data_IF_350927803094
#
_entry.id   IF_350927803094
#
_cell.length_a   1.000
_cell.length_b   1.000
_cell.length_c   1.000
_cell.angle_alpha   90.00
_cell.angle_beta   90.00
_cell.angle_gamma   90.00
#
_symmetry.space_group_name_H-M   'P 1'
#
loop_
_entity.id
_entity.type
_entity.pdbx_description
1 polymer ?
#
# COMPACT_ATOMS: atom_id res chain seq x y z
N UNK A 1 3.80 2.14 -11.85
CA UNK A 1 4.93 1.37 -11.69
C UNK A 1 4.42 0.39 -12.40
N UNK A 2 5.49 0.43 -13.27
CA UNK A 2 5.51 -1.20 -13.77
C UNK A 2 5.86 -2.49 -13.63
N UNK A 3 7.17 -2.24 -12.53
CA UNK A 3 7.31 -3.22 -11.34
C UNK A 3 6.40 -3.85 -10.45
N UNK A 4 5.09 -3.10 -10.22
CA UNK A 4 3.81 -3.13 -9.27
C UNK A 4 2.76 -3.89 -10.26
N UNK A 5 2.59 -4.04 -11.04
CA UNK A 5 2.08 -4.10 -12.36
C UNK A 5 0.73 -3.52 -12.05
N UNK A 6 0.73 -2.35 -11.68
CA UNK A 6 -0.29 -1.29 -11.22
C UNK A 6 -1.42 -1.25 -12.55
N UNK A 7 -2.75 -1.73 -11.94
CA UNK A 7 -4.00 -1.31 -12.74
C UNK A 7 -5.17 -0.28 -11.95
N UNK A 8 -5.74 0.59 -12.71
CA UNK A 8 -6.79 1.45 -12.20
C UNK A 8 -7.78 0.64 -12.43
N UNK A 9 -8.65 0.32 -11.79
CA UNK A 9 -9.70 -0.61 -11.70
C UNK A 9 -11.14 0.36 -11.79
N UNK A 10 -11.10 1.15 -10.75
CA UNK A 10 -12.48 1.74 -10.48
C UNK A 10 -12.40 2.94 -10.42
N UNK A 11 -12.57 4.60 -10.79
CA UNK A 11 -12.51 5.69 -10.65
C UNK A 11 -11.23 6.71 -11.14
N UNK A 12 -10.61 7.46 -10.06
CA UNK A 12 -9.38 7.76 -10.54
C UNK A 12 -8.58 8.02 -9.00
N UNK A 13 -8.23 7.10 -8.46
CA UNK A 13 -7.33 6.94 -7.06
C UNK A 13 -5.83 8.02 -7.97
N UNK A 14 -5.23 8.93 -6.65
CA UNK A 14 -4.13 9.51 -6.48
C UNK A 14 -3.50 9.63 -5.17
N UNK A 15 -2.43 8.63 -5.53
CA UNK A 15 -1.66 8.71 -4.53
C UNK A 15 -0.51 9.70 -4.10
N UNK A 16 -0.04 9.58 -3.27
CA UNK A 16 0.78 10.92 -2.96
C UNK A 16 1.70 10.51 -1.55
N UNK A 17 2.78 10.80 -1.65
CA UNK A 17 3.24 10.74 -0.04
C UNK A 17 4.83 11.25 0.39
N UNK A 18 5.02 10.71 1.46
CA UNK A 18 6.35 11.29 2.09
C UNK A 18 7.19 10.36 2.44
N UNK A 19 8.25 9.93 2.05
CA UNK A 19 9.41 8.94 2.47
C UNK A 19 9.98 9.78 3.75
N UNK A 20 10.33 9.00 4.84
CA UNK A 20 10.86 9.77 5.92
C UNK A 20 12.19 8.80 6.32
N UNK A 21 12.49 7.48 5.45
CA UNK A 21 13.89 6.94 5.83
C UNK A 21 13.29 6.15 4.85
N UNK A 22 15.34 5.51 4.53
CA UNK A 22 15.45 4.76 3.51
C UNK A 22 16.45 3.94 4.42
N UNK A 23 17.10 2.61 4.13
CA UNK A 23 18.04 2.40 4.20
C UNK A 23 19.01 2.13 3.48
N UNK A 24 20.51 1.98 3.55
CA UNK A 24 21.07 2.45 3.62
C UNK A 24 21.65 1.79 1.46
N UNK A 25 20.94 0.49 1.90
CA UNK A 25 21.21 -0.27 0.48
C UNK A 25 19.73 -0.26 -0.10
N UNK A 26 18.72 0.68 0.57
CA UNK A 26 17.21 0.49 -0.74
C UNK A 26 16.27 -0.29 -0.53
N UNK A 27 16.73 -0.94 0.59
CA UNK A 27 16.20 -2.61 0.89
C UNK A 27 14.94 -2.25 1.61
N UNK A 28 15.10 -1.32 2.19
CA UNK A 28 13.87 -0.59 3.38
C UNK A 28 13.30 0.83 3.32
N UNK A 29 12.13 0.96 3.21
CA UNK A 29 11.79 2.30 3.92
C UNK A 29 10.68 2.48 4.59
N UNK A 30 10.49 4.22 4.94
CA UNK A 30 9.35 4.00 5.86
C UNK A 30 9.09 5.18 5.52
N UNK A 31 7.48 5.88 5.39
CA UNK A 31 6.93 7.13 5.31
C UNK A 31 5.54 7.42 5.50
N UNK A 32 4.71 8.10 4.97
CA UNK A 32 3.22 8.58 4.87
C UNK A 32 2.49 8.38 3.49
N UNK A 33 2.03 7.65 3.13
CA UNK A 33 1.01 6.86 1.89
C UNK A 33 -0.62 7.90 2.04
N UNK A 34 -0.79 8.95 1.12
CA UNK A 34 -2.60 9.22 0.90
C UNK A 34 -2.59 8.69 -0.26
N UNK A 35 -4.11 8.48 -0.09
CA UNK A 35 -4.55 8.11 -1.77
C UNK A 35 -6.30 8.55 -1.62
N UNK A 36 -6.71 9.17 -2.84
CA UNK A 36 -7.70 9.75 -2.73
C UNK A 36 -8.67 8.17 -3.29
N UNK A 37 -10.22 8.52 -3.31
CA UNK A 37 -10.98 7.37 -3.31
C UNK A 37 -11.17 6.75 -4.96
N UNK A 38 -11.21 5.37 -5.30
CA UNK A 38 -11.09 4.89 -6.30
C UNK A 38 -10.56 3.32 -6.09
N UNK A 39 -10.64 2.32 -7.00
CA UNK A 39 -10.03 1.02 -6.47
C UNK A 39 -9.00 0.80 -7.86
N UNK A 40 -8.13 -0.05 -7.45
CA UNK A 40 -6.51 -0.35 -8.12
C UNK A 40 -5.96 -1.93 -7.41
N UNK A 41 -5.57 -2.40 -8.55
CA UNK A 41 -4.82 -3.72 -8.42
C UNK A 41 -3.16 -3.74 -8.47
N UNK A 42 -2.22 -3.89 -7.41
CA UNK A 42 -0.99 -3.85 -7.84
C UNK A 42 0.20 -5.38 -7.30
N UNK A 43 0.74 -5.16 -6.92
CA UNK A 43 2.15 -6.49 -6.95
C UNK A 43 2.72 -5.57 -5.73
N UNK A 44 2.35 -6.53 -4.54
CA UNK A 44 3.55 -5.73 -3.27
C UNK A 44 5.04 -5.95 -3.64
N UNK A 45 5.66 -4.66 -4.08
CA UNK A 45 7.11 -4.44 -4.02
C UNK A 45 8.00 -5.13 -2.67
N UNK A 46 7.44 -5.17 -1.64
CA UNK A 46 8.57 -5.90 -0.63
C UNK A 46 7.37 -5.54 0.76
N UNK A 47 7.98 -6.22 1.68
CA UNK A 47 6.92 -6.68 2.88
C UNK A 47 6.50 -5.40 3.60
N UNK A 48 5.20 -5.13 3.87
CA UNK A 48 4.85 -4.49 3.95
C UNK A 48 4.04 -4.05 5.24
N UNK A 49 4.09 -3.24 6.53
CA UNK A 49 3.34 -3.10 7.62
C UNK A 49 3.32 -1.63 7.13
N UNK A 50 1.38 -1.51 7.54
CA UNK A 50 0.61 -0.54 7.34
C UNK A 50 -0.25 -0.10 8.63
N UNK A 51 -0.15 0.66 8.75
CA UNK A 51 -1.42 1.57 9.90
C UNK A 51 -2.58 2.64 9.35
N UNK A 52 -3.51 2.78 9.35
CA UNK A 52 -4.70 3.27 8.52
C UNK A 52 -4.64 4.51 9.41
N UNK A 53 -4.16 5.99 9.45
CA UNK A 53 -4.56 6.89 10.12
C UNK A 53 -5.34 7.63 9.92
N UNK A 54 -6.57 7.49 8.49
CA UNK A 54 -7.63 8.49 8.62
C UNK A 54 -7.96 7.78 7.23
N UNK A 55 -9.24 7.46 7.40
CA UNK A 55 -10.15 7.28 5.89
C UNK A 55 -10.84 6.18 6.02
N UNK A 56 -11.19 5.09 5.09
CA UNK A 56 -11.26 3.88 5.16
C UNK A 56 -11.39 2.99 3.55
N UNK A 57 -10.41 1.80 4.04
CA UNK A 57 -10.86 0.72 2.78
C UNK A 57 -11.10 -0.23 2.52
N UNK A 58 -10.90 -1.17 2.00
CA UNK A 58 -11.31 -2.43 1.80
C UNK A 58 -9.69 -3.31 1.08
N UNK A 59 -9.60 -4.16 1.73
CA UNK A 59 -8.22 -4.77 0.99
C UNK A 59 -8.54 -6.14 0.49
N UNK A 60 -8.53 -6.81 -0.36
CA UNK A 60 -8.30 -8.20 -1.27
C UNK A 60 -6.85 -8.77 -1.24
N UNK A 61 -6.76 -9.38 -0.53
CA UNK A 61 -5.16 -10.07 -0.84
C UNK A 61 -5.52 -11.13 -1.30
N UNK A 62 -5.08 -11.61 -2.71
CA UNK A 62 -5.00 -12.71 -3.52
C UNK A 62 -6.80 -13.10 -3.79
N UNK A 63 -6.89 -14.25 -3.25
CA UNK A 63 -8.18 -15.03 -2.84
C UNK A 63 -8.87 -14.83 -1.99
N UNK A 64 -8.29 -14.32 -0.67
CA UNK A 64 -8.54 -14.34 0.40
C UNK A 64 -9.82 -13.59 0.53
N UNK A 65 -10.87 -13.50 1.73
CA UNK A 65 -11.74 -12.52 1.78
C UNK A 65 -11.48 -11.11 2.16
N UNK A 66 -12.57 -10.31 1.59
CA UNK A 66 -11.98 -8.73 2.25
C UNK A 66 -11.92 -8.77 3.12
N UNK A 67 -10.82 -7.49 3.65
CA UNK A 67 -10.64 -6.76 4.70
C UNK A 67 -11.03 -5.24 5.13
N UNK A 68 -12.20 -5.27 5.76
CA UNK A 68 -12.26 -3.77 5.97
C UNK A 68 -11.11 -3.21 6.99
N UNK A 69 -10.39 -2.17 6.37
CA UNK A 69 -9.63 -1.47 7.06
C UNK A 69 -10.17 0.19 7.43
N UNK A 70 -10.22 0.79 8.98
CA UNK A 70 -10.00 1.90 8.99
C UNK A 70 -9.15 2.52 10.19
N UNK A 71 -9.19 3.86 10.78
CA UNK A 71 -8.03 4.30 11.74
C UNK A 71 -7.67 3.60 12.82
N UNK A 72 -6.52 3.49 12.89
CA UNK A 72 -6.13 2.50 13.84
C UNK A 72 -5.71 0.85 13.25
N UNK A 73 -6.32 0.46 12.30
CA UNK A 73 -6.14 -1.17 11.96
C UNK A 73 -4.42 -0.87 11.26
N UNK A 74 -3.86 -2.19 11.36
CA UNK A 74 -2.92 -2.24 10.91
C UNK A 74 -3.13 -3.74 10.48
N UNK A 75 -2.65 -3.81 8.86
CA UNK A 75 -2.22 -4.63 8.18
C UNK A 75 -0.74 -4.95 7.53
N UNK A 76 -0.78 -6.18 6.84
CA UNK A 76 0.81 -7.01 6.66
C UNK A 76 0.56 -7.15 5.66
N UNK A 77 1.24 -6.95 3.98
CA UNK A 77 1.96 -7.52 2.47
C UNK A 77 2.43 -8.18 2.60
N UNK A 78 2.57 -9.02 1.31
CA UNK A 78 4.06 -9.74 1.35
C UNK A 78 4.41 -9.01 -0.27
N UNK A 79 5.87 -9.08 -0.24
CA UNK A 79 6.37 -8.82 -1.42
C UNK A 79 5.78 -9.92 -2.85
N UNK A 80 5.46 -9.87 -3.43
CA UNK A 80 4.95 -10.23 -4.81
C UNK A 80 3.48 -10.74 -4.79
N UNK A 81 2.65 -10.31 -3.54
CA UNK A 81 1.33 -10.63 -3.48
C UNK A 81 0.54 -9.71 -4.36
N UNK A 82 -0.45 -10.33 -4.56
CA UNK A 82 -1.36 -9.48 -5.41
C UNK A 82 -2.49 -8.70 -4.39
N UNK A 83 -2.43 -7.40 -4.33
CA UNK A 83 -3.43 -6.60 -3.70
C UNK A 83 -4.45 -5.68 -4.41
N UNK A 84 -5.75 -5.63 -3.86
CA UNK A 84 -6.82 -5.12 -4.73
C UNK A 84 -6.71 -3.88 -3.42
N UNK A 85 -6.88 -2.91 -3.65
CA UNK A 85 -6.92 -1.79 -2.93
C UNK A 85 -8.17 -0.77 -3.26
N UNK A 86 -9.24 -1.17 -2.17
CA UNK A 86 -10.58 -0.49 -2.58
C UNK A 86 -10.87 0.86 -1.58
N UNK A 87 -10.78 2.36 -1.83
CA UNK A 87 -10.57 3.15 -1.20
C UNK A 87 -11.68 3.66 -1.33
N UNK A 88 -12.07 3.59 0.16
CA UNK A 88 -14.04 4.68 0.07
C UNK A 88 -13.99 6.19 0.89
N UNK A 89 -13.24 6.06 1.40
CA UNK A 89 -12.54 7.39 1.47
C UNK A 89 -11.06 7.28 1.68
N UNK A 90 -10.92 8.90 1.66
CA UNK A 90 -9.75 8.86 1.25
C UNK A 90 -8.42 8.50 2.34
N UNK A 91 -7.55 8.05 2.19
CA UNK A 91 -6.54 7.04 3.28
C UNK A 91 -5.65 7.96 3.46
N UNK A 92 -5.08 8.26 4.63
CA UNK A 92 -3.82 8.02 4.89
C UNK A 92 -3.00 6.98 6.21
N UNK A 93 -2.06 6.64 5.52
CA UNK A 93 -1.72 5.64 6.54
C UNK A 93 0.13 5.80 6.29
N UNK A 94 0.72 5.11 7.67
CA UNK A 94 2.08 5.05 8.25
C UNK A 94 2.30 3.98 7.53
N UNK A 95 3.32 3.55 7.11
CA UNK A 95 3.74 2.29 6.10
C UNK A 95 5.17 2.12 6.49
N UNK A 96 5.75 0.92 6.70
CA UNK A 96 7.46 0.62 7.02
C UNK A 96 7.38 -1.12 5.37
N UNK A 97 8.26 -0.55 4.56
CA UNK A 97 8.19 -1.61 4.00
C UNK A 97 9.78 -1.88 3.66
N UNK A 98 9.79 -3.60 3.66
CA UNK A 98 11.07 -4.13 3.95
C UNK A 98 11.20 -4.79 2.64
N UNK A 99 12.33 -5.09 2.50
CA UNK A 99 12.29 -6.96 1.82
C UNK A 99 12.36 -6.37 -0.16
N UNK A 100 12.27 -5.01 -0.24
CA UNK A 100 12.84 -4.00 -1.22
C UNK A 100 13.65 -5.11 -2.23
N UNK A 101 13.87 -5.05 -3.42
CA UNK A 101 14.98 -5.16 -4.13
C UNK A 101 16.23 -3.93 -3.87
N UNK A 102 17.40 -4.40 -3.93
CA UNK A 102 18.44 -3.70 -3.36
C UNK A 102 18.65 -2.50 -4.48
N UNK A 103 18.97 -1.56 -4.04
CA UNK A 103 19.57 -0.35 -5.41
C UNK A 103 20.73 -0.11 -5.40
N UNK A 104 21.51 -0.51 -4.33
CA UNK A 104 23.27 -0.93 -4.01
C UNK A 104 23.64 -1.69 -5.46
#
# INVERSE_FOLDING_TARGET
NKASDYVIVQGNPVASGRIDYVSPDGSSRLGIWRCTEGVFDCNELGDELQTILQGRLILTLGDEPPIECTRGDSVFTRKGQRVRWEIRETVIKLFHTSNLDSTA
#
